data_IF_396010906005
#
_entry.id   IF_396010906005
#
_cell.length_a   1.000
_cell.length_b   1.000
_cell.length_c   1.000
_cell.angle_alpha   90.00
_cell.angle_beta   90.00
_cell.angle_gamma   90.00
#
_symmetry.space_group_name_H-M   'P 1'
#
loop_
_entity.id
_entity.type
_entity.pdbx_description
1 polymer ?
#
# COMPACT_ATOMS: atom_id res chain seq x y z
N UNK A 1 3.26 30.70 -22.14
CA UNK A 1 2.97 30.42 -20.72
C UNK A 1 4.65 31.06 -19.80
N UNK A 2 4.32 31.34 -18.87
CA UNK A 2 5.55 32.12 -18.76
C UNK A 2 6.30 30.12 -17.26
N UNK A 3 7.23 30.31 -18.05
CA UNK A 3 8.01 28.53 -17.93
C UNK A 3 9.29 28.69 -17.06
N UNK A 4 9.67 29.82 -16.85
CA UNK A 4 11.27 30.14 -16.12
C UNK A 4 11.24 29.74 -14.77
N UNK A 5 9.92 29.76 -14.26
CA UNK A 5 10.08 29.13 -12.80
C UNK A 5 10.31 27.54 -12.65
N UNK A 6 10.42 27.03 -13.89
CA UNK A 6 10.68 25.29 -13.52
C UNK A 6 11.78 25.22 -14.94
N UNK A 7 12.57 26.10 -14.86
CA UNK A 7 13.54 26.33 -15.63
C UNK A 7 14.90 25.19 -15.01
N UNK A 8 14.78 25.42 -13.91
CA UNK A 8 15.94 24.59 -13.17
C UNK A 8 15.86 23.24 -13.04
N UNK A 9 14.66 23.08 -13.04
CA UNK A 9 13.86 21.40 -12.18
C UNK A 9 14.11 20.69 -13.67
N UNK A 10 13.51 21.23 -15.12
CA UNK A 10 13.96 21.20 -16.26
C UNK A 10 15.21 20.85 -16.56
N UNK A 11 16.21 21.66 -16.57
CA UNK A 11 17.71 21.61 -16.34
C UNK A 11 18.39 19.92 -15.89
N UNK A 12 17.80 19.87 -14.58
CA UNK A 12 17.93 19.10 -13.35
C UNK A 12 18.01 17.53 -14.08
N UNK A 13 16.69 17.81 -14.23
CA UNK A 13 15.75 16.53 -15.26
C UNK A 13 16.72 15.69 -16.18
N UNK A 14 16.81 17.19 -17.24
CA UNK A 14 17.94 16.28 -18.58
C UNK A 14 19.49 16.36 -18.25
N UNK A 15 20.09 17.03 -17.13
CA UNK A 15 21.43 16.59 -16.99
C UNK A 15 21.65 15.15 -15.61
N UNK A 16 21.02 14.90 -15.15
CA UNK A 16 20.93 13.83 -14.06
C UNK A 16 19.88 12.84 -14.14
N UNK A 17 18.78 13.21 -14.32
CA UNK A 17 17.62 12.02 -15.10
C UNK A 17 17.39 11.98 -16.28
N UNK A 18 17.96 12.01 -17.30
CA UNK A 18 17.37 12.36 -18.98
C UNK A 18 16.31 11.49 -19.04
N UNK A 19 15.38 11.19 -19.76
CA UNK A 19 14.73 10.47 -19.94
C UNK A 19 15.81 9.46 -21.06
N UNK A 20 15.22 7.89 -20.59
CA UNK A 20 16.59 7.21 -21.86
C UNK A 20 15.85 6.32 -22.77
N UNK A 21 14.08 6.27 -22.66
CA UNK A 21 13.91 5.10 -23.30
C UNK A 21 12.55 5.96 -24.02
N UNK A 22 12.03 5.59 -24.98
CA UNK A 22 10.75 6.53 -26.24
C UNK A 22 9.42 5.57 -25.58
N UNK A 23 9.69 4.33 -24.81
CA UNK A 23 8.44 3.61 -24.39
C UNK A 23 7.95 4.31 -23.40
N UNK A 24 6.63 4.26 -23.50
CA UNK A 24 5.23 5.19 -22.68
C UNK A 24 5.24 4.26 -21.85
N UNK A 25 5.31 5.05 -20.15
CA UNK A 25 4.67 4.42 -18.69
C UNK A 25 3.43 4.55 -18.75
N UNK A 26 2.68 3.98 -18.29
CA UNK A 26 1.54 4.48 -17.50
C UNK A 26 1.32 4.62 -16.01
N UNK A 27 0.89 5.58 -15.46
CA UNK A 27 0.33 5.28 -14.00
C UNK A 27 -0.75 4.56 -13.59
N UNK A 28 -0.58 3.26 -13.08
CA UNK A 28 -1.42 2.04 -12.85
C UNK A 28 -2.43 2.41 -11.51
N UNK A 29 -3.24 1.89 -10.96
CA UNK A 29 -3.48 1.65 -9.58
C UNK A 29 -2.98 1.69 -8.60
N UNK A 30 -1.90 1.10 -8.71
CA UNK A 30 -0.25 1.18 -7.73
C UNK A 30 0.52 1.76 -8.10
N UNK A 31 0.36 3.34 -8.93
CA UNK A 31 1.50 3.87 -9.35
C UNK A 31 2.15 2.78 -10.80
N UNK A 32 3.37 4.09 -10.87
CA UNK A 32 4.52 3.39 -11.72
C UNK A 32 4.94 2.34 -11.54
N UNK A 33 5.37 1.10 -12.64
CA UNK A 33 6.07 0.23 -11.88
C UNK A 33 6.63 -0.47 -12.91
N UNK A 34 7.82 -0.60 -12.87
CA UNK A 34 9.09 -1.02 -14.57
C UNK A 34 10.13 -1.72 -13.82
N UNK A 35 10.80 -2.23 -14.69
CA UNK A 35 12.38 -2.70 -14.57
C UNK A 35 12.94 -1.48 -14.00
N UNK A 36 14.23 -1.41 -12.70
CA UNK A 36 13.96 -0.42 -12.19
C UNK A 36 15.40 0.59 -12.39
N UNK A 37 15.76 -0.39 -13.89
CA UNK A 37 16.98 0.42 -14.94
C UNK A 37 16.17 1.92 -15.64
N UNK A 38 15.03 1.70 -15.85
CA UNK A 38 14.14 2.88 -16.74
C UNK A 38 13.52 3.56 -15.43
N UNK A 39 13.36 3.73 -14.46
CA UNK A 39 12.30 4.41 -12.97
C UNK A 39 12.88 5.81 -12.86
N UNK A 40 14.69 5.91 -12.99
CA UNK A 40 15.32 7.08 -12.34
C UNK A 40 14.14 8.89 -13.00
N UNK A 41 14.37 8.68 -13.94
CA UNK A 41 13.94 9.99 -14.46
C UNK A 41 11.85 10.04 -14.06
N UNK A 42 11.56 8.82 -14.31
CA UNK A 42 9.84 8.77 -13.76
C UNK A 42 9.91 9.62 -12.69
N UNK A 43 10.61 8.53 -11.15
CA UNK A 43 10.59 8.97 -10.05
C UNK A 43 11.43 10.23 -9.85
N UNK A 44 12.39 11.04 -10.40
CA UNK A 44 12.52 12.38 -10.53
C UNK A 44 11.62 13.14 -10.71
N UNK A 45 10.65 13.04 -11.77
CA UNK A 45 9.56 13.17 -12.30
C UNK A 45 8.08 13.26 -11.22
N UNK A 46 7.97 12.00 -10.29
CA UNK A 46 6.92 11.42 -9.17
C UNK A 46 7.29 12.75 -7.87
N UNK A 47 8.86 13.16 -7.52
CA UNK A 47 9.26 13.97 -7.15
C UNK A 47 9.09 15.33 -7.27
N UNK A 48 8.51 15.84 -7.95
CA UNK A 48 8.40 17.09 -8.89
C UNK A 48 6.91 17.52 -8.74
N UNK A 49 6.02 16.60 -9.27
CA UNK A 49 4.83 15.84 -9.45
C UNK A 49 3.97 16.24 -7.34
N UNK A 50 5.16 15.74 -6.60
CA UNK A 50 4.19 15.77 -4.76
C UNK A 50 4.11 16.80 -4.30
N UNK A 51 5.19 17.79 -5.16
CA UNK A 51 5.52 19.25 -4.50
C UNK A 51 4.06 19.98 -5.32
N UNK A 52 4.07 20.00 -6.52
CA UNK A 52 3.42 20.30 -6.89
C UNK A 52 1.57 20.42 -6.15
N UNK A 53 1.32 18.46 -6.17
CA UNK A 53 0.21 17.96 -5.25
C UNK A 53 0.08 18.50 -4.01
N UNK A 54 1.19 18.82 -2.84
CA UNK A 54 1.30 19.24 -1.56
C UNK A 54 1.31 20.16 -1.85
N UNK A 55 1.04 21.43 -3.00
CA UNK A 55 1.12 22.84 -2.71
C UNK A 55 -0.56 22.95 -2.70
N UNK A 56 -1.38 22.39 -4.06
CA UNK A 56 -2.86 22.27 -4.68
C UNK A 56 -3.92 21.59 -3.43
N UNK A 57 -3.13 20.35 -2.67
CA UNK A 57 -3.80 20.40 -1.46
C UNK A 57 -3.26 21.00 -0.61
N UNK A 58 -2.62 22.20 0.04
CA UNK A 58 -1.69 22.97 1.23
C UNK A 58 -2.11 21.66 2.10
N UNK A 59 -1.43 20.27 2.06
CA UNK A 59 -0.96 19.70 3.03
C UNK A 59 0.08 18.45 2.69
N UNK A 60 0.67 17.39 3.56
CA UNK A 60 1.85 16.34 3.45
C UNK A 60 1.30 15.33 2.34
N UNK A 61 2.09 15.09 1.22
CA UNK A 61 1.94 14.03 0.45
C UNK A 61 3.23 12.93 0.80
N UNK A 62 2.64 11.87 0.40
CA UNK A 62 3.59 10.72 0.47
C UNK A 62 4.36 10.68 -1.03
N UNK A 63 5.27 9.73 -1.21
CA UNK A 63 5.92 9.05 -2.05
C UNK A 63 6.63 7.83 -1.46
N UNK A 64 6.00 6.89 -1.79
CA UNK A 64 6.31 5.30 -1.38
C UNK A 64 7.16 4.42 -2.46
N UNK A 65 8.51 3.82 -2.99
CA UNK A 65 9.30 3.32 -3.15
C UNK A 65 8.84 1.99 -3.31
N UNK A 66 8.31 1.33 -4.38
CA UNK A 66 8.54 -0.44 -3.68
C UNK A 66 7.54 -0.86 -5.37
N UNK A 67 7.76 -1.81 -5.48
CA UNK A 67 7.07 -2.86 -6.37
C UNK A 67 5.88 -3.93 -5.59
N UNK A 68 5.98 -3.67 -4.44
CA UNK A 68 5.34 -4.89 -3.71
C UNK A 68 6.08 -6.31 -4.38
N UNK A 69 4.85 -6.93 -4.44
CA UNK A 69 4.68 -8.38 -4.78
C UNK A 69 5.97 -8.68 -6.11
N UNK A 70 6.20 -7.86 -7.01
CA UNK A 70 7.06 -7.64 -8.34
C UNK A 70 8.26 -7.98 -8.34
N UNK A 71 8.95 -9.13 -8.85
CA UNK A 71 10.36 -9.61 -8.91
C UNK A 71 11.27 -8.84 -8.39
N UNK A 72 12.32 -9.00 -7.72
CA UNK A 72 13.80 -8.14 -7.25
C UNK A 72 14.17 -7.01 -8.49
N UNK A 73 14.30 -7.06 -9.65
CA UNK A 73 14.67 -6.71 -10.56
C UNK A 73 13.82 -4.85 -10.88
N UNK A 74 12.28 -5.22 -11.00
CA UNK A 74 11.45 -4.49 -11.00
C UNK A 74 11.71 -3.33 -9.88
N UNK A 75 11.08 -2.25 -9.60
CA UNK A 75 10.47 -1.23 -8.64
C UNK A 75 9.25 -0.44 -9.08
N UNK A 76 9.07 0.36 -8.42
CA UNK A 76 8.16 1.59 -8.43
C UNK A 76 7.87 2.55 -7.49
N UNK A 77 6.68 3.72 -7.80
CA UNK A 77 6.48 4.37 -7.09
C UNK A 77 5.07 4.63 -6.97
N UNK A 78 4.28 5.45 -5.88
CA UNK A 78 2.83 5.17 -5.76
C UNK A 78 2.99 6.58 -4.70
N UNK A 79 1.99 7.29 -4.92
CA UNK A 79 2.10 8.93 -4.35
C UNK A 79 0.53 8.43 -3.55
N UNK A 80 0.75 9.17 -2.05
CA UNK A 80 -0.36 9.14 -1.05
C UNK A 80 -0.82 10.43 -0.74
N UNK A 81 -2.25 10.64 -1.00
CA UNK A 81 -2.78 11.86 -0.69
C UNK A 81 -3.46 12.13 0.83
N UNK A 82 -3.25 13.49 1.35
CA UNK A 82 -2.90 13.71 2.82
C UNK A 82 -3.96 13.20 3.80
N UNK A 83 -4.89 12.25 3.30
CA UNK A 83 -5.68 11.42 4.39
C UNK A 83 -4.76 9.55 4.64
N UNK A 84 -4.28 9.24 3.38
CA UNK A 84 -3.35 8.17 3.80
C UNK A 84 -3.98 7.14 2.49
N UNK A 85 -4.46 7.88 1.30
CA UNK A 85 -5.48 7.72 0.52
C UNK A 85 -4.46 7.45 -0.82
N UNK A 86 -4.70 7.05 -1.93
CA UNK A 86 -4.53 6.66 -3.18
C UNK A 86 -4.02 8.03 -3.47
N UNK A 87 -3.57 8.45 -4.69
CA UNK A 87 -3.49 9.52 -5.27
C UNK A 87 -4.96 9.44 -5.85
N UNK A 88 -6.04 10.80 -6.08
CA UNK A 88 -6.59 10.94 -6.68
C UNK A 88 -7.01 11.10 -8.13
N UNK A 89 -7.90 9.89 -8.91
CA UNK A 89 -7.69 9.38 -10.17
C UNK A 89 -7.50 10.35 -11.45
N UNK A 90 -7.80 11.59 -11.16
CA UNK A 90 -7.33 12.60 -12.28
C UNK A 90 -6.32 12.81 -12.34
N UNK A 91 -5.34 12.89 -10.83
CA UNK A 91 -4.10 13.12 -11.11
C UNK A 91 -3.25 11.75 -11.46
N UNK A 92 -3.74 10.90 -11.37
CA UNK A 92 -3.15 9.48 -12.55
C UNK A 92 -2.73 10.17 -13.71
N UNK A 93 -3.54 10.54 -14.62
CA UNK A 93 -3.52 10.75 -16.20
C UNK A 93 -2.15 12.07 -15.83
N UNK A 94 -2.53 13.52 -15.08
CA UNK A 94 -1.20 14.41 -15.03
C UNK A 94 -0.09 13.37 -14.72
N UNK A 95 0.54 12.58 -13.92
CA UNK A 95 1.42 11.64 -13.47
C UNK A 95 2.24 10.75 -14.71
N UNK A 96 1.37 10.49 -15.58
CA UNK A 96 1.32 9.44 -16.94
C UNK A 96 1.68 10.30 -17.35
N UNK A 97 1.27 11.76 -17.50
CA UNK A 97 1.49 12.59 -19.41
C UNK A 97 3.11 13.53 -18.32
N UNK A 98 3.35 13.72 -17.38
CA UNK A 98 4.61 14.20 -16.38
C UNK A 98 5.95 13.10 -16.97
N UNK A 99 5.17 11.56 -16.82
CA UNK A 99 6.19 10.72 -16.91
C UNK A 99 6.94 10.83 -18.04
N UNK A 100 5.65 10.77 -19.10
CA UNK A 100 5.87 10.95 -20.48
C UNK A 100 6.47 12.06 -21.07
N UNK A 101 6.48 13.36 -20.64
CA UNK A 101 7.25 14.34 -21.40
C UNK A 101 8.17 13.97 -22.19
N UNK A 102 8.84 14.84 -23.05
CA UNK A 102 10.32 14.69 -23.08
C UNK A 102 10.75 15.70 -22.39
N UNK A 103 12.25 15.30 -22.41
CA UNK A 103 13.26 16.35 -21.88
C UNK A 103 13.21 17.75 -21.87
N UNK A 104 12.69 18.01 -23.49
CA UNK A 104 12.61 19.51 -23.95
C UNK A 104 10.93 19.95 -23.44
N UNK A 105 10.07 19.33 -23.35
CA UNK A 105 8.59 19.08 -23.05
C UNK A 105 8.86 19.26 -21.05
N UNK A 106 9.30 18.68 -20.56
CA UNK A 106 9.25 19.00 -19.10
C UNK A 106 8.29 20.33 -18.51
N UNK A 107 9.02 21.22 -18.76
CA UNK A 107 8.82 22.98 -18.01
C UNK A 107 6.84 22.85 -18.14
N UNK A 108 7.03 22.39 -19.79
CA UNK A 108 5.72 23.34 -19.96
C UNK A 108 4.67 22.56 -19.77
N UNK A 109 4.91 21.05 -19.59
CA UNK A 109 3.88 19.81 -18.74
C UNK A 109 3.64 20.70 -17.04
N UNK A 110 4.71 20.91 -16.78
CA UNK A 110 4.62 20.83 -15.33
C UNK A 110 3.82 22.44 -14.98
N UNK A 111 4.55 23.72 -15.97
CA UNK A 111 3.41 25.22 -16.31
C UNK A 111 1.84 24.71 -16.52
N UNK A 112 1.50 23.57 -17.18
CA UNK A 112 0.39 23.32 -17.45
C UNK A 112 -0.44 22.52 -16.52
N UNK A 113 -0.32 22.32 -15.96
CA UNK A 113 -0.31 21.09 -14.38
C UNK A 113 -0.90 22.48 -13.82
N UNK A 114 0.53 23.41 -13.44
CA UNK A 114 0.22 24.22 -12.43
C UNK A 114 -0.98 25.28 -12.76
N UNK A 115 -1.43 25.28 -14.05
CA UNK A 115 -2.00 26.65 -14.50
C UNK A 115 -3.90 26.01 -14.28
N UNK A 116 -3.77 24.67 -14.52
CA UNK A 116 -4.90 23.93 -14.76
C UNK A 116 -5.45 23.65 -13.30
N UNK A 117 -4.70 23.22 -12.50
CA UNK A 117 -4.54 22.34 -10.86
C UNK A 117 -4.77 24.14 -10.11
N UNK A 118 -4.43 25.09 -10.66
CA UNK A 118 -4.78 26.73 -9.79
C UNK A 118 -3.38 26.43 -8.74
N UNK A 119 -2.60 26.02 -9.26
CA UNK A 119 -1.59 26.06 -7.95
C UNK A 119 -0.48 27.01 -7.70
N UNK A 120 -0.59 27.56 -6.54
CA UNK A 120 -0.14 28.94 -6.25
C UNK A 120 1.39 28.18 -5.39
N UNK A 121 2.38 28.54 -6.28
CA UNK A 121 3.66 28.08 -6.06
C UNK A 121 4.34 28.58 -4.94
N UNK A 122 4.30 30.21 -4.41
CA UNK A 122 4.75 30.84 -3.10
C UNK A 122 4.19 29.82 -1.94
N UNK A 123 3.01 28.57 -1.56
CA UNK A 123 2.81 28.06 -0.52
C UNK A 123 3.98 26.76 -0.29
N UNK A 124 4.43 26.79 0.83
CA UNK A 124 5.19 25.57 1.76
C UNK A 124 4.45 24.18 0.71
N UNK A 125 5.72 23.62 0.54
CA UNK A 125 5.31 21.93 0.47
C UNK A 125 5.86 20.88 1.45
N UNK A 126 5.34 20.29 1.63
CA UNK A 126 6.03 19.13 2.26
C UNK A 126 5.51 17.62 1.82
N UNK A 127 6.66 16.69 1.61
CA UNK A 127 6.76 15.48 0.94
C UNK A 127 7.35 14.65 1.80
N UNK A 128 6.84 13.34 2.07
CA UNK A 128 6.82 12.32 2.96
C UNK A 128 7.93 11.38 2.02
N UNK A 129 8.92 11.08 2.25
CA UNK A 129 9.29 9.87 1.50
C UNK A 129 9.58 8.46 2.04
N UNK A 130 9.35 7.43 1.29
CA UNK A 130 9.52 6.20 2.09
C UNK A 130 9.87 5.06 1.11
N UNK A 131 10.74 3.79 1.34
CA UNK A 131 11.07 2.94 0.28
C UNK A 131 10.95 1.44 1.03
N UNK A 132 11.32 0.35 0.09
CA UNK A 132 11.05 -0.97 0.43
C UNK A 132 12.22 -1.19 0.75
N UNK A 133 13.04 -2.71 0.80
CA UNK A 133 14.23 -3.36 0.93
C UNK A 133 14.94 -3.19 -0.69
N UNK A 134 14.55 -3.00 -1.80
CA UNK A 134 14.88 -3.15 -2.73
C UNK A 134 16.34 -2.88 -3.58
N UNK A 135 16.95 -3.47 -4.19
CA UNK A 135 18.19 -2.85 -4.29
C UNK A 135 18.41 -1.25 -4.92
N UNK A 136 17.22 -1.21 -5.53
CA UNK A 136 17.71 -0.03 -6.77
C UNK A 136 16.37 0.95 -5.80
N UNK A 137 16.19 0.70 -4.37
CA UNK A 137 15.26 1.65 -3.97
C UNK A 137 16.14 3.16 -3.12
N UNK A 138 17.25 2.59 -2.69
CA UNK A 138 18.69 3.98 -2.58
C UNK A 138 18.28 4.95 -3.21
N UNK A 139 18.71 4.27 -4.32
CA UNK A 139 19.20 5.13 -5.97
C UNK A 139 17.88 6.08 -6.49
N UNK A 140 16.85 5.26 -6.73
CA UNK A 140 15.59 5.87 -6.89
C UNK A 140 15.09 6.69 -5.72
N UNK A 141 15.01 6.85 -4.66
CA UNK A 141 14.73 7.66 -3.40
C UNK A 141 15.92 8.55 -3.59
N UNK A 142 16.83 8.56 -4.44
CA UNK A 142 17.51 10.05 -4.45
C UNK A 142 17.01 10.79 -5.05
N UNK A 143 16.64 10.01 -6.59
CA UNK A 143 16.09 10.68 -7.47
C UNK A 143 14.61 11.60 -7.12
N UNK A 144 13.45 10.87 -6.27
CA UNK A 144 12.45 11.54 -5.89
C UNK A 144 12.96 13.23 -5.07
N UNK A 145 13.91 12.58 -4.34
CA UNK A 145 14.52 13.91 -3.57
C UNK A 145 14.91 14.95 -4.17
N UNK A 146 15.61 14.86 -5.17
CA UNK A 146 15.78 15.74 -6.10
C UNK A 146 14.93 16.12 -6.79
N UNK A 147 14.08 15.98 -7.14
CA UNK A 147 12.93 16.31 -7.89
C UNK A 147 11.89 16.96 -6.95
N UNK A 148 11.91 16.62 -5.72
CA UNK A 148 11.40 17.56 -4.36
C UNK A 148 12.19 19.26 -4.62
N UNK A 149 13.55 18.85 -4.55
CA UNK A 149 14.10 19.81 -4.50
C UNK A 149 14.39 20.53 -4.78
N UNK A 150 14.12 20.49 -6.19
CA UNK A 150 14.16 21.36 -7.60
C UNK A 150 13.46 22.35 -7.50
N UNK A 151 11.84 21.82 -6.75
CA UNK A 151 10.79 22.64 -6.71
C UNK A 151 10.45 23.21 -5.10
N UNK A 152 11.45 23.35 -4.79
CA UNK A 152 11.74 23.97 -3.28
C UNK A 152 10.74 23.08 -2.36
N UNK A 153 10.43 22.02 -2.26
CA UNK A 153 9.92 21.48 -1.67
C UNK A 153 10.33 20.57 -0.55
N UNK A 154 9.78 20.80 0.66
CA UNK A 154 10.52 20.35 2.16
C UNK A 154 10.08 18.89 2.02
N UNK A 155 11.56 17.61 2.25
CA UNK A 155 11.42 16.39 2.20
C UNK A 155 11.79 15.45 3.47
N UNK A 156 10.84 15.11 4.12
CA UNK A 156 11.45 14.03 5.11
C UNK A 156 10.98 12.76 4.72
N UNK A 157 12.85 12.37 4.33
CA UNK A 157 13.15 11.22 4.53
C UNK A 157 12.62 9.80 5.51
N UNK A 158 12.06 9.12 5.20
CA UNK A 158 11.72 7.92 6.38
C UNK A 158 12.48 6.94 6.04
N UNK A 159 13.29 6.66 4.84
CA UNK A 159 13.93 5.06 4.78
C UNK A 159 13.31 4.12 4.60
N UNK A 160 13.86 3.05 4.74
CA UNK A 160 12.98 2.00 4.80
C UNK A 160 12.03 1.47 5.58
N UNK A 161 10.44 1.62 5.35
CA UNK A 161 9.32 1.76 5.91
C UNK A 161 8.61 0.77 4.77
N UNK A 162 7.47 0.28 5.58
CA UNK A 162 6.46 -0.60 4.73
C UNK A 162 6.04 0.29 4.33
N UNK A 163 4.75 -0.03 2.96
CA UNK A 163 3.60 1.00 2.87
C UNK A 163 2.45 1.37 3.65
N UNK A 164 2.04 0.45 4.51
CA UNK A 164 1.21 1.10 5.84
C UNK A 164 1.54 2.10 6.55
N UNK A 165 2.98 1.74 6.89
CA UNK A 165 3.49 3.07 7.80
C UNK A 165 3.79 4.37 6.85
N UNK A 166 3.90 4.61 5.46
CA UNK A 166 3.99 5.93 4.97
C UNK A 166 2.54 6.54 5.12
N UNK A 167 1.81 5.56 4.72
CA UNK A 167 0.35 5.66 4.67
C UNK A 167 0.12 6.83 5.87
N UNK A 168 0.34 5.53 7.18
CA UNK A 168 -0.01 6.19 8.10
C UNK A 168 0.84 7.78 8.85
N UNK A 169 2.03 8.12 8.38
CA UNK A 169 3.01 9.29 8.69
C UNK A 169 1.71 10.27 7.90
N UNK A 170 1.68 10.34 6.81
CA UNK A 170 0.82 11.15 5.95
C UNK A 170 -0.45 11.32 6.78
N UNK A 171 -1.24 10.66 6.94
CA UNK A 171 -2.00 10.65 7.55
C UNK A 171 -2.13 11.49 9.21
N UNK A 172 -1.36 11.40 10.19
CA UNK A 172 -1.01 11.44 11.22
C UNK A 172 -0.56 13.03 11.12
N UNK A 173 0.55 13.21 10.01
CA UNK A 173 0.80 14.84 9.92
C UNK A 173 0.09 15.66 9.68
N UNK A 174 -1.23 15.44 8.56
CA UNK A 174 -2.49 16.36 8.28
C UNK A 174 -3.37 15.84 8.93
N UNK A 175 -3.11 14.94 10.20
CA UNK A 175 -4.67 15.26 11.10
C UNK A 175 -4.07 16.04 12.54
N UNK A 176 -3.04 16.78 12.38
CA UNK A 176 -2.15 17.34 13.60
C UNK A 176 -1.77 16.44 14.65
N UNK A 177 -1.55 15.38 14.68
CA UNK A 177 -1.30 14.41 15.65
C UNK A 177 -2.47 13.13 16.05
N UNK A 178 -3.85 13.97 15.72
CA UNK A 178 -5.13 13.33 16.04
C UNK A 178 -5.25 11.66 15.38
N UNK A 179 -4.94 11.50 14.47
CA UNK A 179 -4.58 9.74 14.22
C UNK A 179 -3.65 9.26 14.76
N UNK A 180 -2.50 9.58 15.57
CA UNK A 180 -1.27 9.56 15.99
C UNK A 180 -0.33 10.19 15.60
N UNK A 181 1.26 9.72 16.27
CA UNK A 181 2.22 10.07 16.03
C UNK A 181 3.45 9.79 14.52
N UNK A 182 3.39 10.68 13.75
CA UNK A 182 3.85 10.23 12.15
C UNK A 182 5.43 10.04 12.58
N UNK A 183 5.79 8.51 13.03
CA UNK A 183 6.75 8.46 13.59
C UNK A 183 6.05 6.87 13.88
N UNK A 184 7.98 5.62 13.52
CA UNK A 184 7.55 4.29 13.25
C UNK A 184 6.94 3.99 15.02
N UNK A 185 7.77 4.40 15.81
CA UNK A 185 7.12 4.37 17.23
C UNK A 185 6.07 4.12 17.47
N UNK A 186 5.44 5.45 17.09
CA UNK A 186 3.98 5.82 16.88
C UNK A 186 3.26 5.22 16.00
N UNK A 187 3.46 4.26 15.01
CA UNK A 187 3.22 3.14 14.42
C UNK A 187 2.91 1.96 15.18
N UNK A 188 3.87 1.51 15.90
CA UNK A 188 4.08 0.60 16.43
C UNK A 188 3.25 0.54 18.12
N UNK A 189 3.73 1.85 18.63
CA UNK A 189 2.62 2.01 20.01
C UNK A 189 0.95 1.84 19.50
N UNK A 190 0.43 2.60 19.04
CA UNK A 190 -1.09 2.61 18.12
C UNK A 190 -1.42 0.89 17.91
N UNK A 191 -0.53 0.41 17.21
CA UNK A 191 -0.75 -1.00 16.86
C UNK A 191 -1.10 -2.26 18.12
N UNK A 192 0.48 -1.86 18.89
CA UNK A 192 0.46 -2.88 19.84
C UNK A 192 -0.53 -2.37 21.35
N UNK A 193 -0.55 -1.17 21.69
CA UNK A 193 -1.65 -0.85 22.04
C UNK A 193 -3.08 -1.11 21.83
N UNK A 194 -3.23 -1.23 21.17
CA UNK A 194 -4.91 -1.45 20.24
C UNK A 194 -5.47 -2.84 20.80
N UNK A 195 -4.30 -4.21 20.04
CA UNK A 195 -4.33 -4.98 20.04
C UNK A 195 -3.94 -5.76 21.14
N UNK A 196 -3.48 -5.34 22.53
CA UNK A 196 -3.58 -5.77 24.07
C UNK A 196 -4.35 -5.13 24.55
N UNK A 197 -5.63 -3.94 24.24
CA UNK A 197 -6.70 -3.83 24.63
C UNK A 197 -7.55 -4.57 24.18
N UNK A 198 -7.67 -5.46 23.19
CA UNK A 198 -8.47 -5.81 22.38
C UNK A 198 -8.25 -7.33 22.77
N UNK A 199 -7.19 -7.67 23.38
CA UNK A 199 -7.14 -9.06 23.91
C UNK A 199 -7.71 -9.11 25.23
N UNK A 200 -7.95 -8.13 25.81
CA UNK A 200 -8.27 -8.30 27.63
C UNK A 200 -7.62 -9.02 28.07
N UNK A 201 -7.90 -9.45 28.84
CA UNK A 201 -7.24 -10.23 30.07
C UNK A 201 -7.66 -11.68 30.28
N UNK A 202 -8.09 -11.98 28.95
CA UNK A 202 -7.84 -13.56 28.57
C UNK A 202 -7.04 -14.03 27.93
N UNK A 203 -6.15 -14.79 28.36
CA UNK A 203 -4.66 -15.45 28.14
C UNK A 203 -5.27 -16.44 27.11
N UNK A 204 -5.91 -17.44 26.92
CA UNK A 204 -6.34 -18.45 26.47
C UNK A 204 -8.05 -18.94 26.25
N UNK A 205 -8.67 -18.82 25.46
CA UNK A 205 -10.41 -19.19 25.57
C UNK A 205 -10.15 -20.64 24.57
N UNK A 206 -10.31 -21.22 25.18
CA UNK A 206 -10.39 -22.31 24.44
C UNK A 206 -9.47 -23.47 23.53
N UNK A 207 -8.98 -23.24 22.78
CA UNK A 207 -8.16 -24.22 21.81
C UNK A 207 -6.94 -22.95 21.04
N UNK A 208 -7.32 -21.64 21.67
CA UNK A 208 -6.69 -20.47 20.89
C UNK A 208 -5.20 -20.84 21.13
N UNK A 209 -4.14 -21.17 20.62
CA UNK A 209 -2.76 -20.64 21.10
C UNK A 209 -2.01 -18.72 20.37
N UNK A 210 -1.70 -18.53 21.17
CA UNK A 210 -0.93 -17.20 20.92
C UNK A 210 0.55 -17.18 20.06
N UNK A 211 0.85 -18.27 19.29
CA UNK A 211 1.65 -19.03 18.35
C UNK A 211 1.66 -18.37 17.09
N UNK A 212 2.23 -17.89 16.44
CA UNK A 212 2.46 -17.44 14.58
C UNK A 212 3.42 -17.78 13.90
N UNK A 213 3.70 -18.51 13.03
CA UNK A 213 4.81 -18.72 11.95
C UNK A 213 5.08 -17.62 11.11
N UNK A 214 5.72 -16.54 11.11
CA UNK A 214 5.69 -14.99 10.02
C UNK A 214 6.60 -15.40 8.98
N UNK A 215 6.34 -15.60 7.72
CA UNK A 215 6.68 -15.42 6.44
C UNK A 215 6.88 -13.82 5.85
N UNK A 216 8.09 -13.90 6.15
CA UNK A 216 7.99 -12.04 6.00
C UNK A 216 8.79 -11.74 4.27
N UNK A 217 8.32 -12.50 3.60
CA UNK A 217 9.26 -12.29 2.07
C UNK A 217 10.37 -12.08 1.58
N UNK A 218 11.33 -12.20 2.56
CA UNK A 218 12.40 -11.42 2.28
C UNK A 218 12.62 -9.97 2.38
N UNK A 219 11.18 -9.24 2.53
CA UNK A 219 11.16 -7.74 2.41
C UNK A 219 11.22 -6.91 3.68
N UNK A 220 10.55 -6.01 3.65
CA UNK A 220 10.33 -4.70 4.52
C UNK A 220 9.95 -4.93 5.95
N UNK A 221 8.77 -6.40 5.60
CA UNK A 221 7.75 -6.63 6.44
C UNK A 221 8.57 -7.41 7.50
N UNK A 222 9.54 -8.42 6.93
CA UNK A 222 9.68 -8.87 8.19
C UNK A 222 10.99 -8.12 9.29
N UNK A 223 11.41 -7.23 8.46
CA UNK A 223 12.53 -6.14 9.78
C UNK A 223 11.86 -5.73 10.52
N UNK A 224 10.59 -4.81 9.87
CA UNK A 224 9.72 -3.63 10.98
C UNK A 224 8.91 -5.00 12.02
N UNK A 225 8.45 -6.34 11.17
CA UNK A 225 7.91 -7.28 12.15
C UNK A 225 8.57 -7.31 13.66
N UNK A 226 10.12 -7.26 13.36
CA UNK A 226 11.13 -7.61 14.38
C UNK A 226 11.03 -6.41 15.34
N UNK A 227 10.69 -5.53 14.75
CA UNK A 227 10.62 -4.43 16.16
C UNK A 227 9.41 -4.01 16.74
N UNK A 228 8.39 -4.52 15.82
CA UNK A 228 6.78 -4.54 15.91
C UNK A 228 6.83 -5.63 17.84
N UNK A 229 7.10 -7.10 16.79
CA UNK A 229 7.50 -7.73 18.04
C UNK A 229 7.81 -7.36 19.70
N UNK A 230 8.75 -6.25 19.59
CA UNK A 230 9.24 -5.56 21.02
C UNK A 230 7.90 -5.04 21.73
N UNK A 231 7.08 -4.49 20.34
CA UNK A 231 5.85 -3.49 21.53
C UNK A 231 4.78 -4.80 22.43
N UNK A 232 4.82 -6.23 21.19
CA UNK A 232 3.93 -6.90 21.95
C UNK A 232 3.95 -7.86 23.01
N UNK A 233 4.87 -7.57 23.66
CA UNK A 233 5.47 -8.58 24.48
C UNK A 233 5.24 -10.04 23.97
N UNK A 234 4.93 -10.95 25.45
CA UNK A 234 4.43 -12.10 25.77
C UNK A 234 2.95 -11.80 25.01
N UNK A 235 2.31 -11.20 24.47
CA UNK A 235 0.93 -11.16 23.98
C UNK A 235 0.54 -12.11 22.79
N UNK A 236 1.28 -12.30 21.85
CA UNK A 236 1.41 -13.72 20.81
C UNK A 236 3.36 -13.57 20.75
N UNK A 237 3.71 -15.09 20.74
CA UNK A 237 4.77 -15.46 20.07
C UNK A 237 5.06 -15.35 18.42
N UNK A 238 5.77 -14.98 17.95
CA UNK A 238 5.88 -14.40 16.64
C UNK A 238 7.69 -15.08 16.13
N UNK A 239 7.45 -16.58 15.24
CA UNK A 239 8.59 -16.64 15.02
C UNK A 239 8.62 -16.08 13.68
N UNK A 240 9.87 -15.56 13.37
CA UNK A 240 9.84 -14.72 11.77
C UNK A 240 10.76 -15.23 10.99
N UNK A 241 10.02 -15.62 9.46
CA UNK A 241 11.45 -16.06 8.95
C UNK A 241 10.84 -15.92 7.58
N UNK A 242 12.11 -16.14 6.28
CA UNK A 242 12.36 -15.05 5.25
C UNK A 242 12.98 -13.81 5.74
N UNK A 243 13.77 -13.59 6.37
CA UNK A 243 13.72 -12.21 7.11
C UNK A 243 14.59 -11.09 6.68
N UNK A 244 15.34 -11.64 5.01
CA UNK A 244 15.78 -10.57 3.98
C UNK A 244 16.93 -11.28 3.75
N UNK A 245 17.74 -12.27 4.19
CA UNK A 245 18.85 -13.46 3.50
C UNK A 245 18.25 -13.94 2.24
N UNK A 246 17.49 -13.95 1.97
CA UNK A 246 17.03 -14.41 0.70
C UNK A 246 16.57 -13.28 -0.33
N UNK A 247 16.50 -14.42 -1.79
CA UNK A 247 15.67 -12.98 -2.94
C UNK A 247 14.41 -12.59 -2.48
N UNK A 248 13.94 -11.14 -2.80
CA UNK A 248 12.81 -10.73 -2.00
C UNK A 248 11.47 -11.40 -2.79
N UNK A 249 10.31 -11.54 -2.32
CA UNK A 249 9.50 -12.48 -2.91
C UNK A 249 9.80 -13.51 -3.43
N UNK A 250 11.28 -14.48 -3.82
CA UNK A 250 10.97 -15.91 -4.11
C UNK A 250 10.96 -17.00 -3.43
N UNK A 251 9.87 -17.75 -4.03
CA UNK A 251 9.22 -18.76 -3.68
C UNK A 251 9.16 -18.72 -2.30
N UNK A 252 8.06 -16.78 -1.53
CA UNK A 252 7.84 -16.95 -0.35
C UNK A 252 6.99 -15.77 -0.67
N UNK A 253 6.42 -15.43 0.09
CA UNK A 253 5.39 -14.20 0.41
C UNK A 253 3.85 -14.34 -0.11
N UNK A 254 3.23 -13.38 0.27
CA UNK A 254 1.90 -13.68 -0.40
C UNK A 254 1.11 -14.10 -1.35
N UNK A 255 1.99 -13.24 -2.42
CA UNK A 255 1.05 -13.80 -4.25
C UNK A 255 1.76 -15.19 -4.24
N UNK A 256 3.30 -15.76 -3.85
CA UNK A 256 3.70 -17.11 -3.76
C UNK A 256 2.21 -18.19 -3.58
N UNK A 257 2.36 -17.62 -2.20
CA UNK A 257 0.97 -18.65 -1.75
C UNK A 257 -0.01 -18.94 -1.92
N UNK A 258 -0.59 -17.63 -2.68
CA UNK A 258 -1.89 -17.32 -3.33
C UNK A 258 -1.59 -18.38 -4.81
N UNK A 259 -0.83 -17.67 -5.42
CA UNK A 259 -0.77 -18.40 -6.64
C UNK A 259 -0.51 -20.13 -7.10
N UNK A 260 0.80 -20.55 -5.70
CA UNK A 260 0.79 -21.85 -5.73
C UNK A 260 0.07 -22.71 -4.95
N UNK A 261 -0.38 -22.09 -4.16
CA UNK A 261 -1.40 -23.08 -3.33
C UNK A 261 -0.42 -23.99 -2.43
N UNK A 262 0.77 -23.60 -1.83
CA UNK A 262 1.28 -24.14 -1.41
C UNK A 262 2.42 -23.08 -0.39
N UNK A 263 2.65 -24.28 1.10
CA UNK A 263 3.83 -23.23 1.33
C UNK A 263 4.82 -23.03 1.31
N UNK A 264 5.66 -21.36 1.72
CA UNK A 264 6.66 -20.96 1.16
C UNK A 264 8.05 -21.40 1.58
N UNK A 265 9.09 -21.46 0.65
CA UNK A 265 10.14 -22.19 1.28
C UNK A 265 10.77 -21.30 2.63
N UNK A 266 11.49 -22.25 3.50
CA UNK A 266 11.88 -21.61 4.51
C UNK A 266 10.89 -21.70 5.75
N UNK A 267 9.73 -21.53 5.64
CA UNK A 267 8.67 -21.84 6.56
C UNK A 267 8.84 -23.06 7.35
N UNK A 268 8.80 -23.77 8.44
CA UNK A 268 8.63 -25.32 8.49
C UNK A 268 7.31 -25.89 8.67
N UNK A 269 7.27 -26.88 8.14
CA UNK A 269 5.85 -27.64 8.08
C UNK A 269 5.53 -28.76 9.46
N UNK A 270 4.60 -27.66 10.17
CA UNK A 270 4.04 -28.26 11.66
C UNK A 270 2.77 -28.18 10.77
N UNK A 271 2.45 -29.76 11.50
CA UNK A 271 1.23 -30.05 11.38
C UNK A 271 0.19 -28.73 12.31
N UNK A 272 -1.32 -28.12 11.41
CA UNK A 272 -1.98 -27.73 11.88
C UNK A 272 -1.41 -25.96 12.48
N UNK A 273 -0.11 -25.54 12.50
CA UNK A 273 0.57 -24.53 12.96
C UNK A 273 -0.10 -23.09 11.99
N UNK A 274 -0.48 -21.96 12.84
CA UNK A 274 -1.32 -20.78 11.91
C UNK A 274 0.17 -20.25 11.85
N UNK A 275 -0.10 -19.67 10.18
CA UNK A 275 1.07 -19.64 9.79
C UNK A 275 0.08 -18.09 8.66
N UNK A 276 1.09 -16.90 8.75
CA UNK A 276 0.74 -15.93 8.03
C UNK A 276 2.12 -15.83 7.32
N UNK A 277 1.58 -15.15 5.68
CA UNK A 277 2.69 -14.73 4.79
C UNK A 277 2.43 -13.60 4.88
N UNK A 278 3.12 -12.47 3.97
CA UNK A 278 3.50 -10.86 3.84
C UNK A 278 3.33 -10.58 2.21
N UNK A 279 3.74 -9.69 1.70
CA UNK A 279 3.92 -9.50 0.43
C UNK A 279 5.25 -8.23 0.32
N UNK A 280 6.24 -8.10 -0.30
CA UNK A 280 7.92 -7.45 -0.41
C UNK A 280 7.34 -6.07 0.79
N UNK A 281 6.62 -5.49 0.16
CA UNK A 281 6.45 -3.90 1.28
C UNK A 281 4.79 -3.93 2.33
N UNK A 282 4.47 -5.15 2.86
CA UNK A 282 3.85 -5.72 3.75
C UNK A 282 2.45 -5.05 3.40
N UNK A 283 2.02 -5.00 2.40
CA UNK A 283 0.41 -4.33 2.36
C UNK A 283 -0.45 -5.15 1.96
N UNK A 284 -0.20 -6.57 1.57
CA UNK A 284 -0.89 -8.25 1.49
C UNK A 284 -0.12 -8.75 2.73
N UNK A 285 -1.48 -9.47 2.85
CA UNK A 285 -1.73 -10.93 3.92
C UNK A 285 -2.67 -11.76 3.38
N UNK A 286 -1.75 -13.21 4.24
CA UNK A 286 -2.86 -14.26 3.87
C UNK A 286 -2.31 -15.00 4.83
N UNK A 287 -3.23 -15.96 5.77
CA UNK A 287 -2.95 -16.88 6.55
C UNK A 287 -3.01 -18.54 5.88
N UNK A 288 -2.28 -19.28 6.54
CA UNK A 288 -2.53 -20.87 5.90
C UNK A 288 -2.19 -21.34 6.76
N UNK A 289 -2.78 -23.10 7.11
CA UNK A 289 -1.72 -23.91 7.63
C UNK A 289 -1.61 -25.39 6.59
N UNK A 290 -0.96 -26.28 7.35
CA UNK A 290 -0.79 -27.84 6.38
C UNK A 290 -1.50 -28.72 8.20
N UNK A 291 -2.13 -29.53 7.28
CA UNK A 291 -3.18 -30.63 8.47
C UNK A 291 -2.42 -31.92 8.43
N UNK A 292 -2.78 -32.39 9.94
CA UNK A 292 -1.72 -33.42 9.77
C UNK A 292 -1.68 -34.75 8.28
N UNK A 293 -2.41 -34.78 7.61
CA UNK A 293 -2.41 -35.52 6.53
C UNK A 293 -1.31 -34.68 5.46
N UNK A 294 -0.52 -33.57 5.97
CA UNK A 294 0.39 -32.93 4.61
C UNK A 294 -0.30 -32.07 3.56
N UNK A 295 -1.62 -31.49 3.88
CA UNK A 295 -2.72 -31.20 2.94
C UNK A 295 -2.56 -29.40 3.41
N UNK A 296 -2.04 -28.77 2.64
CA UNK A 296 -1.96 -27.05 1.86
C UNK A 296 -3.18 -26.64 2.32
N UNK A 297 -3.89 -25.91 3.60
CA UNK A 297 -5.20 -24.85 3.32
C UNK A 297 -4.71 -23.71 2.96
N UNK A 298 -5.11 -23.01 2.17
CA UNK A 298 -4.78 -21.56 2.35
C UNK A 298 -6.61 -21.00 3.23
N UNK A 299 -6.16 -19.59 3.45
CA UNK A 299 -6.91 -18.91 4.07
C UNK A 299 -6.85 -17.25 3.68
N UNK A 300 -7.24 -16.60 2.90
CA UNK A 300 -7.13 -15.82 1.84
C UNK A 300 -8.25 -14.57 2.15
N UNK A 301 -8.24 -13.51 1.70
CA UNK A 301 -8.57 -12.28 1.94
C UNK A 301 -10.17 -12.54 2.49
N UNK A 302 -10.77 -13.34 1.48
CA UNK A 302 -12.18 -13.58 1.65
C UNK A 302 -12.29 -14.57 3.35
N UNK A 303 -11.47 -15.21 3.79
CA UNK A 303 -11.60 -15.85 5.17
C UNK A 303 -11.39 -14.70 5.75
N UNK A 304 -10.80 -13.87 5.97
CA UNK A 304 -10.38 -12.99 6.54
C UNK A 304 -11.24 -11.67 6.50
N UNK A 305 -11.75 -10.85 5.65
CA UNK A 305 -13.03 -10.58 5.65
C UNK A 305 -14.15 -10.80 6.01
N UNK A 306 -14.28 -12.16 6.25
CA UNK A 306 -15.61 -12.96 7.08
C UNK A 306 -15.52 -13.44 8.03
N UNK A 307 -14.14 -13.52 8.72
CA UNK A 307 -13.75 -13.65 9.86
C UNK A 307 -14.44 -11.93 10.70
N UNK A 308 -13.34 -11.12 10.21
CA UNK A 308 -13.41 -9.94 10.83
C UNK A 308 -15.07 -9.68 10.84
N UNK A 309 -15.90 -9.82 9.59
CA UNK A 309 -17.16 -9.25 9.88
C UNK A 309 -17.75 -9.96 10.69
N UNK A 310 -17.97 -11.14 10.76
CA UNK A 310 -18.63 -11.85 11.92
C UNK A 310 -18.40 -11.71 13.27
N UNK A 311 -16.78 -11.23 13.39
CA UNK A 311 -16.79 -10.52 14.81
C UNK A 311 -17.13 -9.20 15.15
N UNK A 312 -17.36 -8.46 13.94
CA UNK A 312 -18.10 -7.12 14.10
C UNK A 312 -19.56 -7.18 14.13
N UNK A 313 -20.31 -7.66 14.07
CA UNK A 313 -21.59 -8.15 13.80
C UNK A 313 -21.70 -8.41 15.04
N UNK A 314 -21.28 -9.55 15.85
CA UNK A 314 -21.32 -10.35 16.99
C UNK A 314 -21.27 -8.85 18.18
N UNK A 315 -20.64 -7.74 18.31
CA UNK A 315 -20.01 -6.55 18.71
C UNK A 315 -21.67 -5.76 18.36
N UNK A 316 -22.01 -5.60 17.51
CA UNK A 316 -22.95 -4.54 16.61
C UNK A 316 -24.42 -5.61 17.61
N UNK A 317 -24.82 -7.04 17.39
CA UNK A 317 -25.80 -7.17 18.29
C UNK A 317 -25.71 -6.50 19.56
N UNK A 318 -24.19 -7.65 20.39
CA UNK A 318 -24.50 -7.16 21.70
C UNK A 318 -24.57 -5.75 22.13
N UNK A 319 -23.63 -4.60 21.44
CA UNK A 319 -24.24 -2.92 21.47
C UNK A 319 -25.69 -2.67 21.83
N UNK A 320 -26.25 -3.59 20.99
CA UNK A 320 -28.17 -2.51 20.72
C UNK A 320 -28.18 -1.13 19.67
N UNK A 321 -26.59 -1.14 19.18
CA UNK A 321 -26.66 0.20 18.58
C UNK A 321 -27.18 -0.59 16.70
N UNK A 322 -28.08 0.68 16.40
CA UNK A 322 -28.60 0.65 15.01
C UNK A 322 -27.85 1.03 14.40
N UNK A 323 -26.57 0.09 13.70
CA UNK A 323 -25.76 -0.03 12.89
C UNK A 323 -25.86 -1.15 11.78
N UNK A 324 -25.62 -0.09 10.50
CA UNK A 324 -25.15 -1.08 9.31
C UNK A 324 -23.96 -1.49 9.25
N UNK A 325 -23.63 -2.71 8.69
CA UNK A 325 -22.88 -3.58 8.53
C UNK A 325 -22.88 -4.23 6.79
N UNK A 326 -21.71 -3.37 6.11
CA UNK A 326 -21.58 -4.29 4.92
C UNK A 326 -20.28 -4.65 4.86
N UNK A 327 -19.97 -5.73 3.25
CA UNK A 327 -18.73 -6.35 3.18
C UNK A 327 -18.80 -6.16 1.61
N UNK A 328 -17.86 -5.64 1.53
CA UNK A 328 -17.81 -5.69 -0.25
C UNK A 328 -16.79 -6.51 -0.52
N UNK A 329 -16.73 -7.16 -1.72
CA UNK A 329 -15.72 -8.04 -2.44
C UNK A 329 -15.76 -7.67 -4.20
N UNK A 330 -15.06 -8.13 -4.82
CA UNK A 330 -14.66 -8.38 -6.26
C UNK A 330 -15.23 -9.60 -6.71
N UNK A 331 -15.46 -9.55 -7.93
CA UNK A 331 -15.70 -10.90 -8.83
C UNK A 331 -14.58 -11.97 -8.79
N UNK A 332 -13.64 -11.39 -8.09
CA UNK A 332 -12.49 -12.85 -7.40
C UNK A 332 -12.99 -13.59 -6.43
N UNK A 333 -13.35 -13.29 -5.50
CA UNK A 333 -13.81 -13.51 -4.49
C UNK A 333 -14.81 -15.10 -4.90
N UNK A 334 -14.42 -15.85 -3.96
CA UNK A 334 -14.90 -17.16 -4.08
C UNK A 334 -16.41 -17.01 -3.81
N UNK A 335 -16.97 -17.54 -4.24
CA UNK A 335 -19.23 -17.96 -4.62
C UNK A 335 -19.49 -18.38 -2.85
N UNK A 336 -18.56 -19.22 -2.62
CA UNK A 336 -18.63 -20.02 -1.48
C UNK A 336 -18.86 -18.93 -0.02
N UNK A 337 -17.85 -18.09 -0.53
CA UNK A 337 -17.66 -16.90 0.58
C UNK A 337 -18.99 -15.87 0.50
N UNK A 338 -19.44 -15.43 -0.79
CA UNK A 338 -20.62 -14.87 -0.87
C UNK A 338 -21.81 -15.36 -0.42
N UNK A 339 -21.80 -16.79 -0.64
CA UNK A 339 -23.41 -17.60 -0.26
C UNK A 339 -23.35 -17.60 1.44
N UNK A 340 -21.96 -17.42 2.04
CA UNK A 340 -21.67 -17.83 3.67
C UNK A 340 -21.91 -15.94 4.14
N UNK A 341 -21.85 -14.87 3.60
CA UNK A 341 -22.44 -14.13 3.86
C UNK A 341 -23.82 -13.62 3.38
N UNK A 342 -24.28 -13.85 2.61
CA UNK A 342 -25.69 -13.84 2.29
C UNK A 342 -26.36 -14.42 3.12
N UNK A 343 -25.87 -15.73 3.40
CA UNK A 343 -26.97 -16.57 3.66
C UNK A 343 -27.04 -17.48 5.46
N UNK A 344 -25.71 -16.99 6.22
CA UNK A 344 -25.75 -17.14 6.86
C UNK A 344 -25.28 -15.93 8.10
N UNK A 345 -24.86 -15.21 7.21
CA UNK A 345 -24.21 -13.77 7.97
C UNK A 345 -25.64 -12.28 7.71
N UNK A 346 -26.14 -12.81 6.39
CA UNK A 346 -27.40 -11.62 6.44
C UNK A 346 -26.62 -10.40 6.41
N UNK A 347 -25.97 -10.41 5.31
CA UNK A 347 -25.37 -8.95 5.16
C UNK A 347 -25.55 -8.12 3.93
N UNK A 348 -25.99 -6.83 3.08
CA UNK A 348 -25.78 -6.28 2.66
C UNK A 348 -24.62 -6.85 1.79
N UNK A 349 -24.62 -7.21 0.53
CA UNK A 349 -22.99 -7.26 -0.59
C UNK A 349 -23.15 -6.46 -1.60
N UNK A 350 -22.18 -5.38 -1.33
CA UNK A 350 -21.72 -4.85 -2.45
C UNK A 350 -21.00 -5.66 -3.29
N UNK A 351 -21.28 -6.11 -4.55
CA UNK A 351 -20.07 -6.74 -5.42
C UNK A 351 -20.19 -5.12 -6.47
N UNK A 352 -18.69 -4.86 -6.26
CA UNK A 352 -18.18 -3.98 -6.66
C UNK A 352 -18.12 -4.04 -8.37
N UNK A 353 -18.24 -5.25 -9.01
CA UNK A 353 -18.29 -5.22 -10.68
C UNK A 353 -19.55 -5.34 -11.53
N UNK A 354 -20.38 -5.01 -10.43
CA UNK A 354 -22.42 -5.11 -10.60
C UNK A 354 -21.70 -3.50 -10.88
N UNK A 355 -21.18 -2.59 -9.85
CA UNK A 355 -21.30 -0.84 -9.62
C UNK A 355 -20.33 -0.46 -10.75
N UNK A 356 -20.85 0.28 -11.51
CA UNK A 356 -20.91 0.97 -12.43
C UNK A 356 -20.46 2.53 -11.28
N UNK A 357 -19.00 2.70 -11.84
CA UNK A 357 -18.88 3.89 -10.59
C UNK A 357 -18.99 5.08 -10.50
N UNK A 358 -20.04 5.34 -11.40
CA UNK A 358 -21.23 6.43 -11.67
C UNK A 358 -22.21 6.57 -11.21
N UNK A 359 -22.38 6.30 -9.99
CA UNK A 359 -24.03 5.96 -9.50
C UNK A 359 -23.91 6.30 -8.27
N UNK A 360 -22.72 6.41 -7.50
CA UNK A 360 -22.96 6.53 -5.88
C UNK A 360 -22.47 8.37 -5.48
N UNK A 361 -23.37 8.65 -5.14
CA UNK A 361 -23.32 10.47 -4.86
C UNK A 361 -22.69 10.31 -3.28
N UNK A 362 -21.59 9.81 -2.74
CA UNK A 362 -21.06 9.48 -1.93
C UNK A 362 -21.16 11.04 -0.80
N UNK A 363 -21.80 12.06 -0.74
CA UNK A 363 -22.43 12.94 -0.27
C UNK A 363 -23.41 13.23 1.28
N UNK A 364 -23.87 11.36 1.02
CA UNK A 364 -25.10 11.50 1.80
C UNK A 364 -24.93 11.30 3.32
N UNK A 365 -25.33 12.70 3.72
CA UNK A 365 -25.58 13.02 5.51
C UNK A 365 -25.66 11.87 6.28
N UNK A 366 -26.30 10.80 6.33
CA UNK A 366 -26.67 10.20 7.04
C UNK A 366 -26.19 8.39 6.94
N UNK A 367 -24.41 8.24 5.88
CA UNK A 367 -24.13 7.02 6.38
C UNK A 367 -22.51 7.45 6.36
N UNK A 368 -21.51 7.58 8.20
CA UNK A 368 -20.57 7.38 8.40
C UNK A 368 -20.14 6.04 7.46
N UNK A 369 -19.19 6.21 6.61
CA UNK A 369 -18.60 4.84 5.81
C UNK A 369 -17.29 5.39 6.65
N UNK A 370 -16.74 4.24 7.39
CA UNK A 370 -15.29 4.72 7.53
C UNK A 370 -14.47 3.50 6.78
N UNK A 371 -14.02 4.34 5.31
CA UNK A 371 -13.49 3.91 4.39
C UNK A 371 -11.64 3.35 4.86
N UNK A 372 -11.69 2.09 5.20
CA UNK A 372 -10.42 1.41 4.80
C UNK A 372 -9.95 1.37 3.98
N UNK A 373 -9.53 2.70 3.00
CA UNK A 373 -8.83 2.15 2.06
C UNK A 373 -7.20 1.16 1.98
N UNK A 374 -7.73 -0.06 1.59
CA UNK A 374 -6.89 -0.72 1.33
C UNK A 374 -7.28 -1.44 -0.01
N UNK A 375 -7.13 -0.54 -1.14
CA UNK A 375 -8.01 -0.92 -2.51
C UNK A 375 -7.19 -2.51 -2.99
N UNK A 376 -7.97 -3.61 -3.00
CA UNK A 376 -7.70 -4.59 -3.21
C UNK A 376 -8.34 -5.18 -4.53
N UNK A 377 -8.41 -3.62 -5.17
CA UNK A 377 -8.50 -4.01 -6.62
C UNK A 377 -6.98 -4.06 -7.62
N UNK A 378 -7.75 -4.91 -8.66
CA UNK A 378 -7.47 -5.61 -9.81
C UNK A 378 -5.87 -5.70 -10.16
N UNK A 379 -5.68 -7.25 -9.62
CA UNK A 379 -4.23 -7.39 -10.16
C UNK A 379 -4.30 -8.94 -11.06
N UNK A 380 -5.82 -8.77 -11.55
CA UNK A 380 -5.78 -10.50 -12.96
C UNK A 380 -6.36 -9.41 -14.33
N UNK A 381 -6.75 -8.00 -14.56
CA UNK A 381 -6.91 -7.89 -15.57
C UNK A 381 -5.81 -7.49 -17.32
N UNK A 382 -4.69 -7.69 -16.52
CA UNK A 382 -3.49 -7.52 -17.38
C UNK A 382 -2.66 -8.74 -17.67
N UNK A 383 -3.03 -9.86 -16.93
CA UNK A 383 -1.64 -11.06 -17.23
C UNK A 383 -2.38 -11.68 -18.79
N UNK A 384 -3.47 -11.33 -19.40
CA UNK A 384 -3.78 -11.98 -20.58
C UNK A 384 -3.68 -11.31 -21.96
N UNK A 385 -2.68 -10.24 -21.61
CA UNK A 385 -2.89 -9.31 -23.30
C UNK A 385 -1.17 -9.81 -23.74
N UNK A 386 -0.03 -10.77 -23.14
CA UNK A 386 1.28 -10.70 -23.38
C UNK A 386 1.46 -12.35 -23.73
N UNK A 387 0.61 -12.51 -24.37
CA UNK A 387 0.92 -13.95 -25.07
C UNK A 387 0.09 -14.17 -26.32
N UNK A 388 -0.19 -13.52 -27.10
CA UNK A 388 -0.87 -14.31 -28.71
C UNK A 388 -0.09 -12.95 -29.50
N UNK A 389 1.22 -13.12 -29.76
CA UNK A 389 1.81 -12.91 -31.25
C UNK A 389 2.90 -13.93 -31.60
#
# INVERSE_FOLDING_TARGET
MNTTVFAEAGNLGLEKFPRKDSELIQYGTAGFRAKSDILDYVIFRMGLLAVLRSKAKKATIGLMITASHNPEPDNGVKLVDPHGEMLEHTWESLATRLANATDSELKYVLADIMKTEGIDLSKPASVFVGRDTRASSPRLSDAALNGIKALKGEAKDYGVVTTPMLHFFVTCQNTGGRYGTPTEEGYFSKLSTTFKKLQGQQTTPGNYTPNILFDGANGVGAIKMKQLKKYLDNSINIEIFNEGSGELNHKCGADYVKVQQCAPDGVPLLANARCVTVDGDADRLLYFYTDESNVFHLLDGDRIATLVAGYLMDLVKESKLKINLGLVQTAYANGSSTDYIANTLAYLIFDLSSLLIEKLDFTHPNYYYYYYYYYYYYYYYYYYYYYYY
#
